data_IF_770258548963
#
_entry.id   IF_770258548963
#
_cell.length_a   1.000
_cell.length_b   1.000
_cell.length_c   1.000
_cell.angle_alpha   90.00
_cell.angle_beta   90.00
_cell.angle_gamma   90.00
#
_symmetry.space_group_name_H-M   'P 1'
#
loop_
_entity.id
_entity.type
_entity.pdbx_description
1 polymer ?
#
# COMPACT_ATOMS: atom_id res chain seq x y z
N UNK A 1 -5.92 -26.88 -11.09
CA UNK A 1 -4.40 -26.99 -11.04
C UNK A 1 -4.41 -27.81 -9.78
N UNK A 2 -3.90 -29.19 -8.96
CA UNK A 2 -3.96 -29.13 -7.77
C UNK A 2 -2.95 -28.48 -6.81
N UNK A 3 -4.25 -27.73 -5.60
CA UNK A 3 -3.41 -27.41 -4.62
C UNK A 3 -2.47 -28.40 -3.98
N UNK A 4 -1.21 -27.96 -3.97
CA UNK A 4 0.24 -28.77 -3.19
C UNK A 4 -0.27 -28.48 -2.28
N UNK A 5 -0.32 -29.14 -1.16
CA UNK A 5 -0.23 -29.34 0.42
C UNK A 5 1.03 -30.08 1.03
N UNK A 6 1.85 -28.98 1.73
CA UNK A 6 2.99 -29.55 2.06
C UNK A 6 2.61 -30.43 3.39
N UNK A 7 3.50 -31.74 2.89
CA UNK A 7 3.36 -32.35 4.29
C UNK A 7 4.99 -31.69 5.38
N UNK A 8 4.56 -32.05 6.61
CA UNK A 8 5.93 -32.01 7.52
C UNK A 8 7.06 -32.27 6.85
N UNK A 9 7.39 -33.89 6.44
CA UNK A 9 8.92 -34.41 5.90
C UNK A 9 9.13 -33.51 4.64
N UNK A 10 8.01 -33.06 3.82
CA UNK A 10 8.19 -32.78 2.69
C UNK A 10 8.79 -31.13 2.42
N UNK A 11 7.77 -30.35 3.55
CA UNK A 11 8.54 -29.22 4.27
C UNK A 11 9.89 -28.98 4.76
N UNK A 12 9.79 -30.12 5.88
CA UNK A 12 11.54 -30.31 6.29
C UNK A 12 12.56 -30.38 5.25
N UNK A 13 12.43 -31.23 4.19
CA UNK A 13 13.70 -31.94 3.63
C UNK A 13 13.57 -30.85 2.77
N UNK A 14 12.96 -30.15 2.06
CA UNK A 14 12.75 -28.78 1.48
C UNK A 14 13.27 -27.60 2.05
N UNK A 15 12.97 -27.20 3.05
CA UNK A 15 13.37 -26.45 4.11
C UNK A 15 15.72 -26.74 4.44
N UNK A 16 15.50 -27.74 4.33
CA UNK A 16 16.95 -28.27 4.83
C UNK A 16 17.76 -27.91 3.09
N UNK A 17 17.72 -28.49 2.25
CA UNK A 17 17.97 -28.63 0.78
C UNK A 17 18.41 -27.31 0.24
N UNK A 18 17.80 -26.04 0.99
CA UNK A 18 17.65 -24.64 0.59
C UNK A 18 18.74 -24.65 1.20
N UNK A 19 18.91 -24.90 2.90
CA UNK A 19 19.96 -24.22 3.48
C UNK A 19 19.64 -23.75 4.67
N UNK A 20 18.02 -23.82 4.75
CA UNK A 20 17.64 -23.57 6.74
C UNK A 20 17.94 -24.05 7.43
N UNK A 21 18.77 -24.16 8.81
CA UNK A 21 19.06 -25.43 9.74
C UNK A 21 17.85 -25.28 10.59
N UNK A 22 16.63 -24.36 11.32
CA UNK A 22 15.81 -24.26 12.03
C UNK A 22 14.40 -24.65 11.16
N UNK A 23 13.46 -25.33 11.41
CA UNK A 23 12.34 -25.70 10.83
C UNK A 23 11.19 -25.95 12.14
N UNK A 24 10.15 -25.63 12.59
CA UNK A 24 8.96 -24.40 13.54
C UNK A 24 8.18 -25.05 12.49
N UNK A 25 6.63 -25.84 12.93
CA UNK A 25 5.33 -26.12 12.65
C UNK A 25 4.73 -25.31 13.33
N UNK A 26 3.76 -24.49 12.66
CA UNK A 26 2.73 -23.46 12.87
C UNK A 26 1.71 -23.80 12.99
N UNK A 27 1.57 -24.98 11.92
CA UNK A 27 0.07 -25.99 12.06
C UNK A 27 -0.88 -26.14 13.55
N UNK A 28 -1.64 -26.10 14.10
CA UNK A 28 -2.43 -25.99 14.72
C UNK A 28 -2.88 -25.24 16.13
N UNK A 29 -1.99 -23.66 15.60
CA UNK A 29 -2.42 -22.88 16.63
C UNK A 29 -0.78 -22.33 17.90
N UNK A 30 0.22 -22.80 17.13
CA UNK A 30 1.46 -22.60 17.96
C UNK A 30 2.32 -21.53 17.46
N UNK A 31 2.54 -20.73 18.39
CA UNK A 31 3.63 -19.26 17.98
C UNK A 31 4.69 -19.68 18.16
N UNK A 32 6.16 -19.10 16.95
CA UNK A 32 6.88 -18.42 17.21
C UNK A 32 8.01 -18.40 18.42
N UNK A 33 7.03 -18.09 19.23
CA UNK A 33 7.79 -17.63 20.49
C UNK A 33 7.22 -18.73 21.75
N UNK A 34 6.46 -19.78 21.37
CA UNK A 34 6.47 -21.08 21.52
C UNK A 34 7.52 -22.07 21.13
N UNK A 35 7.18 -21.94 19.50
CA UNK A 35 7.87 -22.86 19.35
C UNK A 35 9.77 -22.71 19.60
N UNK A 36 10.04 -21.71 19.51
CA UNK A 36 10.96 -21.01 20.14
C UNK A 36 12.08 -20.82 21.55
N UNK A 37 10.97 -20.99 22.47
CA UNK A 37 11.40 -21.42 23.66
C UNK A 37 12.69 -22.55 24.14
N UNK A 38 12.73 -23.32 23.72
CA UNK A 38 13.76 -24.52 23.63
C UNK A 38 15.20 -24.20 23.51
N UNK A 39 15.99 -24.49 24.89
CA UNK A 39 17.50 -24.17 25.24
C UNK A 39 18.40 -23.92 24.07
N UNK A 40 18.20 -24.53 23.39
CA UNK A 40 19.19 -24.01 21.59
C UNK A 40 19.03 -23.09 21.01
N UNK A 41 17.50 -22.21 21.17
CA UNK A 41 17.19 -21.33 19.95
C UNK A 41 16.91 -20.12 20.67
N UNK A 42 18.38 -18.99 21.27
CA UNK A 42 17.73 -18.28 22.33
C UNK A 42 17.72 -16.55 21.28
N UNK A 43 16.91 -15.83 22.46
CA UNK A 43 15.63 -15.19 22.05
C UNK A 43 16.40 -13.86 21.28
N UNK A 44 17.93 -13.64 21.28
CA UNK A 44 18.64 -12.57 20.93
C UNK A 44 19.52 -12.77 19.06
N UNK A 45 19.04 -14.65 18.65
CA UNK A 45 18.91 -14.66 16.85
C UNK A 45 17.63 -14.60 16.41
N UNK A 46 16.86 -13.63 16.71
CA UNK A 46 15.49 -13.60 15.97
C UNK A 46 15.79 -12.76 14.52
N UNK A 47 16.83 -12.16 14.56
CA UNK A 47 17.03 -11.59 13.42
C UNK A 47 17.84 -12.27 11.73
N UNK A 48 17.23 -12.12 10.87
CA UNK A 48 18.02 -13.32 10.01
C UNK A 48 16.68 -13.75 8.37
N UNK A 49 16.73 -14.72 8.21
CA UNK A 49 15.98 -14.95 7.11
C UNK A 49 15.09 -16.02 7.77
N UNK A 50 13.88 -16.21 7.05
CA UNK A 50 12.86 -17.25 6.78
C UNK A 50 12.10 -17.26 5.90
N UNK A 51 11.84 -18.42 5.82
CA UNK A 51 11.13 -19.13 4.80
C UNK A 51 9.77 -19.86 5.76
N UNK A 52 8.73 -19.06 4.97
CA UNK A 52 7.35 -19.47 4.80
C UNK A 52 6.89 -20.96 3.99
N UNK A 53 5.95 -21.77 4.58
CA UNK A 53 5.45 -22.80 4.01
C UNK A 53 3.76 -22.36 4.03
N UNK A 54 3.03 -21.98 2.73
CA UNK A 54 1.98 -21.27 3.10
C UNK A 54 0.01 -22.58 3.39
N UNK A 55 -0.17 -23.15 3.57
CA UNK A 55 -1.48 -23.50 3.62
C UNK A 55 -2.22 -23.31 2.40
N UNK A 56 -2.01 -22.57 1.45
CA UNK A 56 -2.61 -22.50 -0.51
C UNK A 56 -1.03 -23.61 -0.77
N UNK A 57 -0.05 -24.15 -0.27
CA UNK A 57 0.85 -24.72 -0.93
C UNK A 57 1.85 -23.64 -1.51
N UNK A 58 2.03 -22.28 -1.30
CA UNK A 58 2.98 -21.04 -1.09
C UNK A 58 4.35 -21.27 -0.73
N UNK A 59 5.25 -20.81 -1.27
CA UNK A 59 6.49 -20.76 -0.68
C UNK A 59 7.08 -19.08 -0.76
N UNK A 60 7.31 -18.57 0.96
CA UNK A 60 7.50 -17.31 0.71
C UNK A 60 9.36 -17.04 1.13
N UNK A 61 10.20 -16.69 0.82
CA UNK A 61 11.15 -16.26 1.41
C UNK A 61 11.72 -14.59 2.08
N UNK A 62 11.76 -14.41 2.73
CA UNK A 62 12.23 -13.10 3.30
C UNK A 62 12.86 -12.67 5.13
N UNK A 63 13.46 -11.53 4.69
CA UNK A 63 14.38 -10.85 5.90
C UNK A 63 13.56 -10.17 6.92
N UNK A 64 14.39 -10.36 8.52
CA UNK A 64 13.42 -9.78 8.92
C UNK A 64 14.72 -9.44 10.14
N UNK A 65 14.48 -8.17 10.78
CA UNK A 65 14.93 -8.26 12.45
C UNK A 65 15.07 -8.89 13.86
N UNK A 66 13.02 -9.04 13.57
CA UNK A 66 12.51 -9.74 14.74
C UNK A 66 11.35 -10.66 13.64
N UNK A 67 11.80 -11.94 14.16
CA UNK A 67 10.94 -13.00 13.43
C UNK A 67 9.85 -13.19 13.80
N UNK A 68 9.56 -12.84 15.05
CA UNK A 68 7.99 -12.41 15.95
C UNK A 68 7.08 -11.99 15.41
N UNK A 69 7.77 -10.65 15.73
CA UNK A 69 6.94 -9.13 15.12
C UNK A 69 6.42 -9.34 13.23
N UNK A 70 7.52 -10.33 12.42
CA UNK A 70 7.22 -10.05 11.36
C UNK A 70 6.44 -11.32 10.86
N UNK A 71 6.55 -12.49 11.37
CA UNK A 71 5.42 -13.65 11.74
C UNK A 71 3.95 -13.13 11.85
N UNK A 72 3.71 -12.06 12.93
CA UNK A 72 2.45 -11.36 13.19
C UNK A 72 2.06 -10.64 12.22
N UNK A 73 3.25 -9.88 11.73
CA UNK A 73 2.79 -8.85 10.68
C UNK A 73 2.09 -9.79 9.67
N UNK A 74 2.95 -10.94 8.54
CA UNK A 74 2.33 -11.88 8.04
C UNK A 74 0.80 -12.06 8.24
N UNK A 75 0.66 -13.11 9.37
CA UNK A 75 -0.30 -13.54 9.86
C UNK A 75 -1.67 -12.52 10.33
N UNK A 76 -1.39 -11.53 10.01
CA UNK A 76 -2.12 -9.69 10.31
C UNK A 76 -2.52 -9.23 8.71
N UNK A 77 -1.67 -10.03 7.80
CA UNK A 77 -1.51 -9.75 6.57
C UNK A 77 -2.75 -11.10 6.32
N UNK A 78 -3.00 -11.79 6.83
CA UNK A 78 -4.18 -12.97 6.34
C UNK A 78 -3.53 -14.40 6.00
N UNK A 79 -2.03 -14.22 5.61
CA UNK A 79 -0.81 -15.19 5.81
C UNK A 79 -1.17 -16.62 6.72
N UNK A 80 -1.81 -17.52 6.08
CA UNK A 80 -1.69 -18.55 7.07
C UNK A 80 -0.17 -19.62 6.95
N UNK A 81 0.40 -19.70 7.71
CA UNK A 81 1.70 -20.42 7.16
C UNK A 81 1.78 -21.35 8.53
N UNK A 82 1.70 -22.88 7.56
CA UNK A 82 1.56 -24.22 8.49
C UNK A 82 2.96 -24.79 8.52
N UNK A 83 4.09 -24.32 7.93
CA UNK A 83 5.05 -24.92 8.34
C UNK A 83 6.45 -23.26 8.27
N UNK A 84 7.29 -22.67 9.09
CA UNK A 84 8.47 -21.94 9.30
C UNK A 84 9.75 -22.37 9.47
N UNK A 85 10.90 -22.31 8.27
CA UNK A 85 12.29 -22.39 8.19
C UNK A 85 13.00 -20.87 8.69
N UNK A 86 14.06 -20.86 9.15
CA UNK A 86 14.72 -19.76 9.59
C UNK A 86 16.19 -19.89 9.97
N UNK A 87 16.86 -19.11 9.63
CA UNK A 87 18.26 -18.87 9.69
C UNK A 87 18.98 -17.72 10.50
N UNK A 88 19.34 -17.66 11.49
CA UNK A 88 19.90 -15.85 11.91
C UNK A 88 21.09 -15.64 10.88
N UNK A 89 21.29 -14.56 10.57
CA UNK A 89 21.79 -13.61 9.99
C UNK A 89 22.03 -11.91 10.29
N UNK A 90 23.20 -12.01 10.54
CA UNK A 90 23.20 -9.87 10.92
C UNK A 90 22.91 -9.30 10.28
N UNK A 91 22.22 -7.79 9.94
CA UNK A 91 21.13 -7.01 9.29
C UNK A 91 21.80 -7.22 7.68
N UNK A 92 23.76 -6.96 8.16
CA UNK A 92 24.44 -6.93 6.97
C UNK A 92 24.59 -7.82 6.20
N UNK A 93 24.62 -9.08 6.23
CA UNK A 93 24.31 -9.80 5.65
C UNK A 93 23.08 -10.51 5.00
N UNK A 94 22.26 -10.32 5.86
CA UNK A 94 20.91 -10.49 5.53
C UNK A 94 20.57 -10.53 3.54
N UNK A 95 20.46 -9.42 2.65
CA UNK A 95 20.69 -9.13 1.72
C UNK A 95 21.38 -10.30 0.48
N UNK A 96 22.61 -10.76 0.87
CA UNK A 96 23.54 -11.49 -0.10
C UNK A 96 22.99 -12.92 0.42
N UNK A 97 22.58 -13.39 1.66
CA UNK A 97 22.09 -14.90 1.93
C UNK A 97 20.58 -14.70 1.68
N UNK A 98 19.77 -13.75 1.74
CA UNK A 98 18.27 -13.45 0.70
C UNK A 98 18.48 -14.40 -0.53
N UNK A 99 19.74 -13.30 -1.38
CA UNK A 99 19.02 -13.66 -2.53
C UNK A 99 19.71 -15.05 -2.95
N UNK A 100 21.10 -16.00 -2.08
CA UNK A 100 21.23 -17.02 -2.35
C UNK A 100 20.42 -17.98 -1.94
N UNK A 101 19.70 -17.66 -0.77
CA UNK A 101 18.68 -19.31 -0.77
C UNK A 101 17.64 -18.66 -1.39
N UNK A 102 16.97 -17.66 -2.17
CA UNK A 102 16.37 -17.81 -3.36
C UNK A 102 16.58 -18.19 -4.71
N UNK A 103 18.17 -17.82 -4.96
CA UNK A 103 18.37 -18.70 -6.04
C UNK A 103 18.72 -20.18 -5.94
N UNK A 104 19.11 -20.65 -4.85
CA UNK A 104 18.89 -22.11 -4.86
C UNK A 104 17.67 -22.49 -4.94
N UNK A 105 16.39 -22.39 -3.78
CA UNK A 105 15.13 -22.45 -4.20
C UNK A 105 14.48 -22.74 -6.13
N UNK A 106 14.68 -21.76 -6.84
CA UNK A 106 14.73 -21.25 -7.82
C UNK A 106 15.77 -22.14 -8.65
N UNK A 107 17.05 -22.72 -8.53
CA UNK A 107 17.32 -23.95 -9.00
C UNK A 107 16.88 -25.51 -8.71
N UNK A 108 16.09 -25.68 -7.90
CA UNK A 108 15.32 -26.93 -7.29
C UNK A 108 13.76 -26.42 -8.29
N UNK A 109 13.59 -25.84 -8.67
CA UNK A 109 12.30 -25.47 -9.45
C UNK A 109 11.26 -24.91 -8.46
N UNK A 110 10.96 -24.50 -7.33
CA UNK A 110 10.50 -24.35 -6.46
C UNK A 110 9.94 -22.82 -6.79
N UNK A 111 8.48 -22.71 -6.58
CA UNK A 111 7.88 -21.49 -6.95
C UNK A 111 7.43 -20.63 -6.19
N UNK A 112 8.60 -19.62 -5.57
CA UNK A 112 8.68 -18.54 -4.79
C UNK A 112 7.83 -17.47 -4.97
N UNK A 113 6.81 -17.07 -3.99
CA UNK A 113 6.20 -15.25 -3.80
C UNK A 113 7.05 -14.40 -4.36
N UNK A 114 8.04 -14.49 -3.65
CA UNK A 114 9.21 -13.51 -4.33
C UNK A 114 8.63 -12.63 -5.35
N UNK A 115 8.15 -13.24 -6.30
CA UNK A 115 8.23 -12.48 -7.77
C UNK A 115 7.55 -11.64 -7.65
N UNK A 116 6.32 -11.70 -6.64
CA UNK A 116 5.40 -11.06 -7.07
C UNK A 116 5.77 -9.42 -6.60
N UNK A 117 7.34 -9.40 -6.21
CA UNK A 117 7.54 -7.70 -5.55
C UNK A 117 8.57 -6.95 -6.62
N UNK A 118 9.00 -8.39 -7.97
CA UNK A 118 9.40 -7.82 -8.72
C UNK A 118 8.47 -7.13 -10.04
N UNK A 119 7.20 -7.49 -10.09
CA UNK A 119 6.38 -7.13 -11.06
C UNK A 119 5.83 -5.70 -11.12
N UNK A 120 6.25 -4.94 -9.94
CA UNK A 120 5.99 -3.11 -10.05
C UNK A 120 7.00 -2.27 -10.05
N UNK A 121 8.58 -3.22 -10.78
CA UNK A 121 9.01 -2.27 -11.00
C UNK A 121 8.71 -1.55 -12.41
N UNK A 122 8.44 -0.83 -12.82
CA UNK A 122 8.74 -0.14 -14.25
C UNK A 122 9.66 -0.86 -15.08
N UNK A 123 9.91 -1.83 -15.26
CA UNK A 123 11.01 -2.09 -16.08
C UNK A 123 11.34 -0.98 -17.02
N UNK A 124 12.21 -0.28 -16.59
CA UNK A 124 13.26 0.21 -17.25
C UNK A 124 14.50 -0.33 -17.22
N UNK A 125 14.37 -1.64 -17.68
CA UNK A 125 15.36 -2.53 -18.53
C UNK A 125 15.74 -1.65 -19.52
N UNK A 126 17.29 -0.87 -20.16
CA UNK A 126 17.69 -0.26 -20.60
C UNK A 126 17.75 -1.20 -22.07
N UNK A 127 17.21 -2.74 -21.74
CA UNK A 127 17.86 -3.27 -22.78
C UNK A 127 16.57 -4.08 -23.44
N UNK A 128 15.29 -3.84 -22.29
CA UNK A 128 13.88 -4.64 -22.87
C UNK A 128 13.94 -3.95 -24.22
N UNK A 129 13.44 -5.22 -25.26
CA UNK A 129 13.23 -4.82 -26.66
C UNK A 129 11.37 -4.77 -26.88
N UNK A 130 10.51 -4.40 -26.91
CA UNK A 130 9.32 -4.23 -27.18
C UNK A 130 8.84 -5.59 -27.48
N UNK A 131 9.22 -6.28 -28.77
CA UNK A 131 9.13 -7.44 -29.41
C UNK A 131 9.59 -8.48 -28.86
N UNK A 132 10.32 -8.65 -27.84
CA UNK A 132 10.44 -9.67 -26.99
C UNK A 132 9.44 -9.90 -26.11
N UNK A 133 9.03 -9.19 -25.71
CA UNK A 133 7.96 -8.66 -24.58
C UNK A 133 6.23 -9.30 -25.91
N UNK A 134 6.45 -8.99 -26.50
CA UNK A 134 4.96 -8.81 -27.55
C UNK A 134 5.36 -9.00 -29.25
N UNK A 135 5.61 -10.39 -28.93
CA UNK A 135 6.37 -10.92 -30.73
C UNK A 135 5.45 -10.63 -31.43
N UNK A 136 5.71 -10.43 -32.92
CA UNK A 136 4.73 -9.96 -34.27
C UNK A 136 3.58 -11.13 -33.83
N UNK A 137 3.47 -12.16 -34.11
CA UNK A 137 2.15 -13.04 -34.04
C UNK A 137 1.36 -12.44 -33.05
N UNK A 138 1.45 -12.16 -31.29
CA UNK A 138 0.70 -11.85 -30.54
C UNK A 138 -0.06 -9.95 -31.00
N UNK A 139 1.32 -9.53 -32.07
CA UNK A 139 1.18 -8.13 -32.31
C UNK A 139 -0.59 -8.09 -33.35
N UNK A 140 -0.03 -8.79 -34.67
CA UNK A 140 -0.73 -9.72 -35.59
C UNK A 140 -1.85 -9.92 -35.43
N UNK A 141 -2.48 -10.81 -34.28
CA UNK A 141 -3.30 -11.26 -33.76
C UNK A 141 -4.04 -10.03 -33.11
N UNK A 142 -3.71 -9.26 -32.21
CA UNK A 142 -4.53 -8.29 -32.09
C UNK A 142 -4.37 -7.06 -32.94
N UNK A 143 -3.54 -6.95 -33.72
CA UNK A 143 -4.35 -6.02 -35.25
C UNK A 143 -5.40 -6.75 -35.75
N UNK A 144 -5.67 -8.03 -35.86
CA UNK A 144 -6.70 -9.26 -36.68
C UNK A 144 -7.87 -8.87 -35.74
N UNK A 145 -7.59 -8.38 -34.69
CA UNK A 145 -8.84 -8.30 -33.60
C UNK A 145 -9.19 -6.65 -33.06
N UNK A 146 -8.48 -5.82 -33.51
CA UNK A 146 -8.64 -4.37 -33.66
C UNK A 146 -10.14 -4.12 -33.90
N UNK A 147 -11.18 -4.83 -35.24
CA UNK A 147 -12.11 -4.57 -35.21
C UNK A 147 -13.70 -4.67 -34.12
N UNK A 148 -12.81 -5.63 -33.31
CA UNK A 148 -13.79 -6.58 -32.13
C UNK A 148 -14.13 -5.69 -30.61
N UNK A 149 -12.91 -4.70 -30.38
CA UNK A 149 -12.39 -4.30 -29.22
C UNK A 149 -13.40 -3.04 -29.08
N UNK A 150 -14.68 -3.57 -29.30
CA UNK A 150 -15.73 -3.03 -28.24
C UNK A 150 -16.39 -3.75 -27.00
N UNK A 151 -14.95 -3.45 -26.46
CA UNK A 151 -14.74 -4.33 -24.99
C UNK A 151 -15.46 -3.33 -23.73
N UNK A 152 -16.54 -3.93 -23.22
CA UNK A 152 -16.96 -2.64 -22.05
C UNK A 152 -15.79 -2.53 -20.70
N UNK A 153 -16.27 -1.60 -20.14
CA UNK A 153 -15.40 -1.36 -19.23
C UNK A 153 -14.91 -2.40 -18.56
N UNK A 154 -16.80 -3.01 -17.88
CA UNK A 154 -16.68 -4.77 -17.03
C UNK A 154 -15.37 -5.63 -17.76
N UNK A 155 -15.78 -6.12 -19.08
CA UNK A 155 -14.88 -7.11 -19.49
C UNK A 155 -13.19 -6.74 -19.67
N UNK A 156 -13.07 -5.50 -19.25
CA UNK A 156 -11.33 -4.78 -19.46
C UNK A 156 -11.14 -5.35 -17.85
N UNK A 157 -12.20 -4.91 -16.92
CA UNK A 157 -12.30 -5.03 -15.39
C UNK A 157 -11.51 -6.42 -15.72
N UNK A 158 -12.78 -7.66 -16.13
CA UNK A 158 -12.19 -9.21 -15.88
C UNK A 158 -11.07 -9.45 -16.18
N UNK A 159 -10.54 -8.93 -17.44
CA UNK A 159 -9.31 -8.77 -17.77
C UNK A 159 -8.20 -8.70 -16.78
N UNK A 160 -8.10 -7.45 -16.14
CA UNK A 160 -7.40 -6.42 -14.75
C UNK A 160 -7.59 -8.08 -13.74
N UNK A 161 -8.55 -8.13 -13.51
CA UNK A 161 -8.59 -9.36 -12.26
C UNK A 161 -7.90 -10.31 -12.82
N UNK A 162 -8.32 -11.18 -13.58
CA UNK A 162 -7.47 -12.36 -14.37
C UNK A 162 -5.82 -11.62 -14.13
N UNK A 163 -5.31 -10.81 -14.67
CA UNK A 163 -3.93 -10.53 -14.36
C UNK A 163 -3.21 -9.99 -13.00
N UNK A 164 -4.08 -9.40 -12.36
CA UNK A 164 -3.28 -9.39 -11.23
C UNK A 164 -3.03 -10.52 -10.04
N UNK A 165 -2.16 -10.11 -8.87
CA UNK A 165 -1.80 -11.36 -8.09
C UNK A 165 -3.03 -11.89 -7.20
N UNK A 166 -2.57 -13.27 -6.58
CA UNK A 166 -3.64 -13.57 -6.20
C UNK A 166 -3.87 -13.01 -5.15
N UNK A 167 -2.72 -12.11 -4.00
CA UNK A 167 -3.28 -11.22 -2.84
C UNK A 167 -3.95 -10.28 -3.43
N UNK A 168 -3.34 -9.21 -4.35
CA UNK A 168 -4.55 -8.34 -4.77
C UNK A 168 -5.75 -8.48 -5.59
N UNK A 169 -6.42 -9.55 -6.12
CA UNK A 169 -7.38 -10.00 -5.91
C UNK A 169 -8.26 -10.47 -5.11
N UNK A 170 -7.66 -11.12 -3.99
CA UNK A 170 -8.35 -11.68 -2.39
C UNK A 170 -8.42 -10.17 -2.02
N UNK A 171 -7.95 -9.17 -2.09
CA UNK A 171 -7.75 -7.55 -1.21
C UNK A 171 -9.16 -7.21 -1.96
N UNK A 172 -9.12 -7.26 -3.46
CA UNK A 172 -9.87 -6.85 -4.18
C UNK A 172 -11.74 -7.28 -3.40
N UNK A 173 -11.25 -8.67 -3.94
CA UNK A 173 -13.18 -9.47 -3.61
C UNK A 173 -13.44 -9.22 -2.01
N UNK A 174 -12.52 -9.00 -0.73
CA UNK A 174 -12.86 -8.93 0.26
C UNK A 174 -13.47 -7.29 0.66
N UNK A 175 -12.74 -5.98 -0.61
CA UNK A 175 -13.25 -4.69 -0.33
C UNK A 175 -14.77 -4.94 -0.79
N UNK A 176 -14.92 -5.09 -2.03
CA UNK A 176 -16.23 -5.70 -3.04
C UNK A 176 -17.22 -6.17 -2.21
N UNK A 177 -16.65 -6.77 -1.23
CA UNK A 177 -17.82 -7.44 -0.35
C UNK A 177 -17.83 -7.12 1.21
N UNK A 178 -17.26 -5.77 1.35
CA UNK A 178 -17.98 -4.88 2.22
C UNK A 178 -19.06 -3.97 2.22
N UNK A 179 -19.68 -3.70 3.76
CA UNK A 179 -21.18 -2.91 3.23
C UNK A 179 -20.27 -1.13 2.75
N UNK A 180 -21.19 -0.82 1.67
CA UNK A 180 -21.05 0.33 0.83
C UNK A 180 -19.68 0.61 0.61
N UNK A 181 -19.37 -0.76 -0.35
CA UNK A 181 -18.33 -0.70 -1.30
C UNK A 181 -17.86 0.51 -2.05
N UNK A 182 -19.43 0.24 -2.77
CA UNK A 182 -19.71 1.43 -4.18
C UNK A 182 -19.65 2.85 -3.52
N UNK A 183 -20.24 2.93 -2.39
CA UNK A 183 -20.00 4.37 -1.83
C UNK A 183 -18.32 4.86 -1.72
N UNK A 184 -17.72 3.71 -0.98
CA UNK A 184 -16.32 4.09 -0.87
C UNK A 184 -15.18 4.43 -1.85
N UNK A 185 -15.65 3.30 -2.93
CA UNK A 185 -15.16 3.95 -4.23
C UNK A 185 -15.35 4.88 -4.96
N UNK A 186 -16.68 5.68 -4.67
CA UNK A 186 -17.38 6.49 -5.13
C UNK A 186 -16.66 7.86 -4.97
N UNK A 187 -16.04 7.87 -3.40
CA UNK A 187 -15.64 8.79 -2.26
C UNK A 187 -14.04 8.80 -3.09
N UNK A 188 -13.17 7.58 -2.98
CA UNK A 188 -11.94 7.38 -3.21
C UNK A 188 -12.00 8.11 -4.85
N UNK A 189 -12.88 7.82 -5.98
CA UNK A 189 -12.64 8.50 -7.44
C UNK A 189 -12.55 9.85 -7.34
N UNK A 190 -13.86 10.46 -6.49
CA UNK A 190 -13.50 11.91 -6.26
C UNK A 190 -12.65 12.61 -5.16
N UNK A 191 -12.02 11.75 -4.27
CA UNK A 191 -10.72 12.33 -3.68
C UNK A 191 -9.53 12.33 -4.58
N UNK A 192 -9.09 11.34 -5.45
CA UNK A 192 -8.03 11.04 -6.56
C UNK A 192 -8.42 12.30 -7.92
N UNK A 193 -9.77 12.34 -8.13
CA UNK A 193 -10.30 12.85 -9.22
C UNK A 193 -10.14 14.51 -8.99
N UNK A 194 -9.99 15.09 -7.60
CA UNK A 194 -9.98 16.42 -7.56
C UNK A 194 -8.44 16.77 -7.16
N UNK A 195 -7.84 15.77 -6.06
CA UNK A 195 -6.32 16.18 -5.60
C UNK A 195 -5.08 15.74 -5.85
N UNK A 196 -5.44 15.00 -7.13
CA UNK A 196 -4.08 14.31 -7.71
C UNK A 196 -4.42 14.74 -9.50
N UNK A 197 -3.10 15.99 -9.73
CA UNK A 197 -2.80 16.30 -11.56
C UNK A 197 -2.84 14.73 -11.91
N UNK A 198 -3.05 14.79 -12.97
CA UNK A 198 -3.32 13.64 -13.67
C UNK A 198 -2.87 12.46 -13.28
N UNK A 199 -3.54 11.71 -12.45
CA UNK A 199 -4.24 10.95 -12.02
C UNK A 199 -3.57 9.54 -12.11
N UNK A 200 -4.02 9.27 -13.27
CA UNK A 200 -3.72 8.19 -14.05
C UNK A 200 -1.65 7.66 -14.35
N UNK A 201 -1.36 8.85 -14.87
CA UNK A 201 0.08 9.09 -15.44
C UNK A 201 0.64 8.78 -14.29
N UNK A 202 -0.09 9.75 -12.81
CA UNK A 202 1.02 9.67 -11.39
C UNK A 202 1.12 8.26 -10.93
N UNK A 203 0.25 7.52 -10.97
CA UNK A 203 -0.13 5.96 -10.12
C UNK A 203 0.92 5.56 -10.15
N UNK A 204 1.28 4.29 -8.61
CA UNK A 204 2.37 3.68 -8.60
C UNK A 204 3.43 4.07 -8.43
N UNK A 205 3.79 5.75 -8.90
CA UNK A 205 4.92 6.25 -8.61
C UNK A 205 4.84 7.96 -7.40
N UNK A 206 3.91 8.56 -7.62
CA UNK A 206 3.36 9.78 -6.99
C UNK A 206 2.25 9.07 -6.09
N UNK A 207 1.69 8.38 -6.34
CA UNK A 207 0.37 8.09 -5.50
C UNK A 207 -0.11 6.83 -5.82
N UNK A 208 -0.90 5.80 -4.72
CA UNK A 208 -1.12 4.56 -4.83
C UNK A 208 -2.79 4.19 -4.18
N UNK A 209 -3.06 3.59 -4.35
CA UNK A 209 -4.66 2.85 -3.68
C UNK A 209 -4.10 1.67 -3.05
N UNK A 210 -4.27 1.67 -2.05
CA UNK A 210 -4.50 0.11 -1.25
C UNK A 210 -6.02 -0.63 -0.90
N UNK A 211 -5.67 -1.48 -0.86
CA UNK A 211 -7.15 -2.75 0.12
C UNK A 211 -6.16 -3.07 0.89
N UNK A 212 -7.25 -2.89 2.56
CA UNK A 212 -6.61 -3.58 3.59
C UNK A 212 -7.05 -4.99 3.62
N UNK A 213 -6.43 -6.26 4.36
CA UNK A 213 -7.02 -6.56 5.09
C UNK A 213 -6.73 -6.32 6.72
N UNK A 214 -7.80 -6.98 7.19
CA UNK A 214 -8.38 -7.44 8.62
C UNK A 214 -7.03 -7.01 9.81
N UNK A 215 -6.16 -5.50 10.04
CA UNK A 215 -5.26 -5.44 11.18
C UNK A 215 -6.45 -5.98 12.30
N UNK A 216 -6.15 -6.35 13.07
CA UNK A 216 -6.74 -7.06 14.59
C UNK A 216 -6.41 -5.68 15.72
N UNK A 217 -5.09 -5.29 15.32
CA UNK A 217 -4.27 -4.23 16.26
C UNK A 217 -4.71 -3.21 16.86
N UNK A 218 -5.75 -2.46 16.21
CA UNK A 218 -5.89 -1.16 16.21
C UNK A 218 -8.10 -0.95 16.16
N UNK A 219 -8.60 -1.80 16.47
CA UNK A 219 -9.74 -1.80 16.78
C UNK A 219 -10.74 -1.11 15.61
N UNK A 220 -9.42 -0.76 13.97
CA UNK A 220 -9.82 0.16 12.89
C UNK A 220 -9.54 -1.04 11.62
N UNK A 221 -10.52 -1.50 11.17
CA UNK A 221 -10.42 -2.29 9.64
C UNK A 221 -10.05 -1.32 8.86
N UNK A 222 -8.99 -1.12 8.28
CA UNK A 222 -9.11 -0.44 7.07
C UNK A 222 -9.62 -1.11 5.75
N UNK A 223 -10.09 -0.63 5.04
CA UNK A 223 -10.88 -0.92 3.79
C UNK A 223 -10.33 -0.69 2.45
N UNK A 224 -9.63 0.66 2.30
CA UNK A 224 -9.33 1.81 0.96
C UNK A 224 -8.94 2.69 1.56
N UNK A 225 -7.18 2.52 1.46
CA UNK A 225 -6.35 3.78 0.98
C UNK A 225 -6.21 4.74 -0.07
N UNK A 226 -5.98 5.67 -0.09
CA UNK A 226 -5.04 6.73 -1.33
C UNK A 226 -3.89 6.86 -0.10
N UNK A 227 -2.54 6.80 -0.39
CA UNK A 227 -1.53 7.20 -0.32
C UNK A 227 -0.71 8.20 -1.32
N UNK A 228 -0.70 9.72 -1.36
CA UNK A 228 0.06 10.37 -1.57
C UNK A 228 1.67 10.51 -1.47
N UNK A 229 2.17 9.93 -2.07
CA UNK A 229 3.86 9.80 -1.60
C UNK A 229 3.88 9.10 -0.09
N UNK A 230 4.63 9.68 0.60
CA UNK A 230 4.55 9.35 2.11
C UNK A 230 3.38 9.35 2.91
N UNK A 231 2.57 9.65 2.96
CA UNK A 231 1.02 10.69 3.19
C UNK A 231 -0.31 9.51 2.84
N UNK A 232 -0.61 9.11 4.17
CA UNK A 232 -1.84 8.97 3.78
C UNK A 232 -3.01 10.00 3.72
N UNK A 233 -3.51 10.15 2.44
CA UNK A 233 -4.74 11.34 1.70
C UNK A 233 -5.83 11.12 2.55
N UNK A 234 -6.43 9.67 1.93
CA UNK A 234 -7.44 9.21 2.55
C UNK A 234 -7.84 7.71 2.93
N UNK A 235 -8.26 7.59 4.15
CA UNK A 235 -8.58 6.15 4.49
C UNK A 235 -9.92 5.82 5.06
N UNK A 236 -10.65 4.75 4.60
CA UNK A 236 -11.49 4.87 4.65
C UNK A 236 -11.53 3.02 5.43
N UNK A 237 -12.21 2.88 6.73
CA UNK A 237 -12.23 1.88 7.73
C UNK A 237 -12.99 1.65 8.25
N UNK A 238 -13.26 0.17 8.75
CA UNK A 238 -14.27 0.40 9.73
C UNK A 238 -13.92 0.08 10.96
N UNK A 239 -14.77 0.14 12.14
CA UNK A 239 -14.54 -0.33 13.59
C UNK A 239 -14.69 -2.12 13.67
N UNK A 240 -14.06 -2.32 14.60
CA UNK A 240 -13.87 -3.78 15.05
C UNK A 240 -15.26 -4.37 15.57
N UNK A 241 -16.29 -3.52 16.09
CA UNK A 241 -17.25 -3.83 16.75
C UNK A 241 -18.49 -3.18 15.85
N UNK A 242 -18.30 -2.54 14.96
CA UNK A 242 -19.05 -2.09 13.81
C UNK A 242 -18.64 -1.99 12.64
N UNK A 243 -18.59 -3.35 11.67
CA UNK A 243 -17.76 -3.65 10.54
C UNK A 243 -19.19 -3.22 9.60
N UNK A 244 -19.94 -2.78 9.94
CA UNK A 244 -20.80 -2.24 8.54
C UNK A 244 -20.58 -0.97 8.22
N UNK A 245 -20.19 -0.33 9.48
CA UNK A 245 -20.37 1.80 9.53
C UNK A 245 -19.05 1.52 9.29
N UNK A 246 -18.89 2.08 7.71
CA UNK A 246 -17.73 2.87 7.31
C UNK A 246 -17.37 4.48 7.64
N UNK A 247 -16.19 4.79 7.75
CA UNK A 247 -15.79 6.33 8.56
C UNK A 247 -14.58 6.00 7.36
N UNK A 248 -14.91 7.78 6.92
CA UNK A 248 -13.64 7.93 6.12
C UNK A 248 -12.84 9.07 6.90
N UNK A 249 -11.22 8.90 6.90
CA UNK A 249 -10.30 10.21 7.23
C UNK A 249 -9.39 10.70 6.40
N UNK A 250 -10.08 11.80 6.39
CA UNK A 250 -9.43 12.72 5.09
C UNK A 250 -7.93 13.66 5.84
N UNK A 251 -7.15 13.67 5.41
CA UNK A 251 -5.71 14.66 5.19
C UNK A 251 -6.01 16.00 4.70
N UNK A 252 -5.55 17.44 5.34
CA UNK A 252 -6.24 18.14 5.04
C UNK A 252 -4.38 19.01 5.09
N UNK A 253 -4.27 19.86 4.21
CA UNK A 253 -2.75 21.14 4.94
C UNK A 253 -3.00 21.81 5.94
N UNK A 254 -2.28 21.76 6.77
CA UNK A 254 -2.44 22.15 8.07
C UNK A 254 -2.72 23.86 7.69
N UNK A 255 -1.39 24.39 7.31
CA UNK A 255 -1.40 25.96 6.41
C UNK A 255 -2.86 26.36 6.09
N UNK A 256 -3.99 25.47 5.75
CA UNK A 256 -4.74 26.18 5.32
C UNK A 256 -5.86 25.79 6.48
N UNK A 257 -6.69 24.22 6.63
CA UNK A 257 -7.38 23.86 7.66
C UNK A 257 -7.06 24.01 8.83
N UNK A 258 -5.86 23.68 9.00
CA UNK A 258 -5.54 24.31 10.79
C UNK A 258 -5.25 25.87 11.11
N UNK A 259 -4.93 26.62 10.40
CA UNK A 259 -5.06 27.70 10.27
C UNK A 259 -5.82 28.81 11.41
N UNK A 260 -4.94 29.89 12.19
CA UNK A 260 -5.69 30.44 12.88
C UNK A 260 -6.84 32.12 11.95
N UNK A 261 -7.34 31.35 11.04
CA UNK A 261 -7.57 32.30 9.67
C UNK A 261 -9.24 32.49 9.78
N UNK A 262 -10.11 33.60 10.24
CA UNK A 262 -11.65 33.28 10.46
C UNK A 262 -12.22 32.58 9.29
N UNK A 263 -11.91 32.12 8.19
CA UNK A 263 -12.35 31.13 7.11
C UNK A 263 -12.08 29.72 7.37
N UNK A 264 -10.57 29.64 8.36
CA UNK A 264 -10.46 28.47 8.50
C UNK A 264 -11.21 27.98 10.00
N UNK A 265 -11.42 29.04 10.74
CA UNK A 265 -12.39 28.97 12.30
C UNK A 265 -13.48 28.34 11.79
N UNK A 266 -14.16 29.41 10.70
CA UNK A 266 -16.03 29.13 10.28
C UNK A 266 -15.82 27.88 9.57
N UNK A 267 -15.32 27.19 8.46
CA UNK A 267 -15.38 26.04 7.78
C UNK A 267 -15.02 24.80 8.70
N UNK A 268 -14.59 25.13 9.96
CA UNK A 268 -14.60 23.59 11.15
C UNK A 268 -15.83 24.27 12.16
N UNK A 269 -16.15 25.68 12.06
CA UNK A 269 -17.25 25.32 12.82
C UNK A 269 -19.05 24.69 11.62
N UNK A 270 -18.89 24.68 10.61
CA UNK A 270 -19.90 23.93 9.62
C UNK A 270 -19.48 23.16 9.85
N UNK A 271 -18.39 22.23 10.17
CA UNK A 271 -18.24 20.80 10.48
C UNK A 271 -18.27 20.04 11.70
N UNK A 272 -19.15 21.68 12.91
CA UNK A 272 -18.42 20.63 13.93
C UNK A 272 -18.68 19.55 14.35
N UNK A 273 -19.46 18.98 13.42
CA UNK A 273 -20.04 17.73 14.12
C UNK A 273 -18.94 16.34 13.52
N UNK A 274 -18.11 16.81 12.85
CA UNK A 274 -16.98 16.09 12.34
C UNK A 274 -15.78 15.91 13.32
N UNK A 275 -15.16 15.20 13.51
CA UNK A 275 -13.91 14.54 14.22
C UNK A 275 -12.55 15.34 13.83
N UNK A 276 -12.02 16.54 14.41
CA UNK A 276 -11.25 17.23 14.26
C UNK A 276 -9.68 16.61 14.74
N UNK A 277 -8.33 16.50 14.14
CA UNK A 277 -7.57 16.29 14.97
C UNK A 277 -6.23 16.76 14.10
N UNK A 278 -5.06 17.35 14.99
CA UNK A 278 -3.49 18.02 14.52
C UNK A 278 -3.87 19.25 14.65
N UNK A 279 -4.69 20.07 15.39
CA UNK A 279 -5.43 21.22 15.30
C UNK A 279 -4.23 22.30 16.54
N UNK A 280 -3.97 21.82 17.13
CA UNK A 280 -2.92 21.74 17.99
C UNK A 280 -0.90 22.33 17.66
N UNK A 281 -1.13 22.74 17.09
CA UNK A 281 -0.01 22.98 15.96
C UNK A 281 0.54 24.52 16.09
N UNK A 282 1.89 24.45 16.60
CA UNK A 282 2.20 25.82 16.33
C UNK A 282 2.31 26.59 14.61
N UNK A 283 2.30 27.86 14.61
CA UNK A 283 2.85 27.89 13.27
C UNK A 283 3.43 27.93 12.85
N UNK A 284 3.83 28.18 11.33
CA UNK A 284 5.13 28.17 10.48
C UNK A 284 5.67 29.31 10.72
N UNK A 285 7.51 28.96 11.05
CA UNK A 285 7.97 30.28 11.00
C UNK A 285 8.69 30.98 9.69
N UNK A 286 9.36 31.58 9.50
CA UNK A 286 10.34 32.50 8.46
C UNK A 286 11.32 31.82 8.05
N UNK A 287 11.93 31.57 9.14
CA UNK A 287 13.37 31.01 9.49
C UNK A 287 13.12 28.89 8.91
N UNK A 288 11.97 28.40 9.27
CA UNK A 288 11.53 26.93 9.00
C UNK A 288 11.52 26.93 7.35
N UNK A 289 10.49 28.13 6.94
CA UNK A 289 10.38 28.33 5.63
C UNK A 289 11.58 28.44 4.94
N UNK A 290 12.60 29.29 5.42
CA UNK A 290 13.77 29.63 4.56
C UNK A 290 14.54 28.08 4.30
N UNK A 291 14.66 26.98 5.60
CA UNK A 291 15.18 26.41 5.71
C UNK A 291 14.80 25.44 4.56
N UNK A 292 13.42 25.30 4.91
CA UNK A 292 12.88 23.64 4.46
C UNK A 292 13.16 24.04 2.67
N UNK A 293 13.36 22.46 2.74
CA UNK A 293 13.91 21.67 1.31
C UNK A 293 12.53 21.07 0.17
N UNK A 294 11.91 21.52 -0.11
CA UNK A 294 10.17 21.14 -0.42
C UNK A 294 10.30 20.04 -1.41
N UNK A 295 11.34 19.81 -2.38
CA UNK A 295 11.44 19.01 -3.27
C UNK A 295 12.92 18.14 -2.59
N UNK A 296 12.88 16.81 -3.01
CA UNK A 296 13.91 15.77 -2.11
C UNK A 296 14.71 15.93 -3.58
N UNK A 297 16.39 15.77 -2.97
CA UNK A 297 16.88 15.86 -3.87
C UNK A 297 17.35 16.88 -4.91
N UNK A 298 16.44 18.22 -5.00
CA UNK A 298 16.46 18.96 -5.65
C UNK A 298 16.97 20.35 -5.64
N UNK A 299 18.50 20.59 -6.28
CA UNK A 299 18.97 22.05 -6.17
C UNK A 299 18.59 22.93 -6.75
N UNK A 300 18.62 24.64 -6.12
CA UNK A 300 17.63 25.71 -6.87
C UNK A 300 18.62 26.07 -7.07
N UNK A 301 18.42 27.07 -8.48
CA UNK A 301 19.32 27.50 -8.95
C UNK A 301 19.61 28.78 -8.55
N UNK A 302 18.89 29.69 -7.75
CA UNK A 302 19.44 30.37 -6.85
C UNK A 302 18.47 30.81 -5.48
N UNK A 303 19.10 31.35 -4.69
CA UNK A 303 18.00 31.88 -3.25
C UNK A 303 16.69 32.41 -3.28
N UNK A 304 16.48 33.22 -4.17
CA UNK A 304 14.99 33.55 -4.59
C UNK A 304 13.72 32.44 -5.27
N UNK A 305 14.85 31.48 -6.12
CA UNK A 305 14.03 30.36 -6.55
C UNK A 305 13.40 30.02 -5.63
N UNK A 306 14.65 29.12 -4.63
CA UNK A 306 14.15 28.44 -3.29
C UNK A 306 13.25 29.46 -2.49
N UNK A 307 13.20 30.73 -1.92
CA UNK A 307 12.36 31.40 -1.17
C UNK A 307 10.99 31.68 -1.79
N UNK A 308 10.98 32.23 -3.05
CA UNK A 308 9.36 31.51 -3.96
C UNK A 308 9.01 30.66 -3.68
N UNK A 309 9.74 29.51 -3.96
CA UNK A 309 8.90 27.79 -3.79
C UNK A 309 8.63 28.09 -2.57
N UNK A 310 9.30 27.93 -1.69
CA UNK A 310 9.26 27.70 0.04
C UNK A 310 7.83 28.54 0.13
N UNK A 311 7.25 30.02 -0.07
CA UNK A 311 6.77 30.25 0.03
C UNK A 311 5.04 30.45 -0.55
N UNK A 312 5.29 29.07 -1.06
CA UNK A 312 3.63 28.61 -2.27
C UNK A 312 2.59 27.49 -0.83
N UNK A 313 1.82 27.72 -1.00
CA UNK A 313 0.83 27.51 0.06
C UNK A 313 0.86 25.89 -0.07
N UNK A 314 1.49 25.21 -1.36
CA UNK A 314 1.14 23.86 -1.51
C UNK A 314 2.95 23.56 -0.86
N UNK A 315 4.06 24.24 -0.62
CA UNK A 315 5.35 23.94 0.08
C UNK A 315 5.11 24.44 1.13
N UNK A 316 4.44 24.80 2.22
CA UNK A 316 4.65 25.35 3.29
C UNK A 316 2.79 23.98 4.18
N UNK A 317 2.31 23.35 3.33
CA UNK A 317 2.11 22.13 3.36
C UNK A 317 2.47 20.69 4.30
N UNK A 318 3.81 21.16 3.65
CA UNK A 318 4.55 20.41 3.90
C UNK A 318 5.69 20.22 5.29
N UNK A 319 5.34 21.14 6.10
CA UNK A 319 6.15 21.90 7.14
C UNK A 319 5.49 20.94 8.41
N UNK A 320 4.14 20.97 8.02
CA UNK A 320 3.30 20.55 9.68
C UNK A 320 2.65 19.39 9.55
N UNK A 321 2.40 18.22 10.21
CA UNK A 321 1.65 17.49 9.88
C UNK A 321 0.42 17.99 9.37
N UNK A 322 -0.43 16.69 8.73
CA UNK A 322 -1.51 17.22 8.25
C UNK A 322 -3.06 17.43 9.16
N UNK A 323 -3.66 18.57 8.81
CA UNK A 323 -5.11 18.17 10.17
C UNK A 323 -5.91 17.00 9.37
N UNK A 324 -6.23 16.20 10.04
CA UNK A 324 -7.48 14.98 9.47
C UNK A 324 -8.88 15.62 10.23
N UNK A 325 -9.58 15.15 9.26
CA UNK A 325 -10.94 15.21 9.01
C UNK A 325 -11.63 13.72 9.03
N UNK A 326 -12.63 12.86 10.18
CA UNK A 326 -13.10 11.67 10.24
C UNK A 326 -14.20 12.19 10.52
N UNK A 327 -15.25 11.31 9.51
CA UNK A 327 -17.02 11.25 9.75
C UNK A 327 -17.45 9.86 9.17
N UNK A 328 -18.41 10.03 9.55
CA UNK A 328 -19.28 8.81 8.37
C UNK A 328 -19.25 9.33 7.07
N UNK A 329 -18.96 7.67 6.29
CA UNK A 329 -18.84 7.96 5.07
C UNK A 329 -19.52 8.44 3.87
N UNK A 330 -20.85 8.66 4.58
CA UNK A 330 -21.72 9.37 4.05
C UNK A 330 -21.54 10.64 3.70
N UNK A 331 -21.35 11.29 4.78
CA UNK A 331 -21.51 12.55 4.85
C UNK A 331 -19.87 13.38 4.18
N UNK A 332 -18.74 12.36 4.25
CA UNK A 332 -17.62 13.13 3.45
C UNK A 332 -17.50 13.90 2.37
N UNK A 333 -19.07 13.21 1.50
CA UNK A 333 -18.97 14.82 0.44
C UNK A 333 -19.47 16.09 0.58
N UNK A 334 -20.02 16.05 1.73
CA UNK A 334 -20.75 17.16 2.05
C UNK A 334 -19.57 18.40 2.93
N UNK A 335 -18.28 17.92 3.15
CA UNK A 335 -17.01 18.32 3.73
C UNK A 335 -16.21 18.07 2.53
N UNK A 336 -15.94 17.37 1.09
CA UNK A 336 -15.41 17.65 0.13
C UNK A 336 -16.14 18.75 -0.60
N UNK A 337 -17.27 19.21 -0.73
CA UNK A 337 -18.09 20.01 -1.01
C UNK A 337 -17.62 21.39 -0.88
N UNK A 338 -16.83 21.84 0.63
CA UNK A 338 -16.13 22.77 0.42
C UNK A 338 -14.85 23.27 0.13
N UNK A 339 -15.08 24.32 -0.26
CA UNK A 339 -13.55 25.20 -1.38
C UNK A 339 -12.50 25.08 -0.31
N UNK A 340 -12.78 25.32 0.55
CA UNK A 340 -11.46 25.22 1.38
C UNK A 340 -10.85 24.78 2.24
N UNK A 341 -11.41 22.73 2.58
CA UNK A 341 -11.40 21.78 2.68
C UNK A 341 -10.68 21.25 1.19
N UNK A 342 -11.34 21.49 0.03
CA UNK A 342 -10.58 21.24 -1.18
C UNK A 342 -9.21 21.81 -1.31
N UNK A 343 -9.20 22.73 -1.39
CA UNK A 343 -8.15 23.64 -1.71
C UNK A 343 -7.39 23.07 -0.42
N UNK A 344 -7.73 22.49 0.61
CA UNK A 344 -6.28 22.10 1.99
C UNK A 344 -6.03 20.52 1.30
N UNK A 345 -6.81 19.60 0.83
CA UNK A 345 -7.06 18.20 0.61
C UNK A 345 -5.94 18.35 -0.50
N UNK A 346 -6.38 19.56 -1.66
CA UNK A 346 -5.19 19.22 -3.01
C UNK A 346 -3.56 19.52 -2.32
N UNK A 347 -3.55 20.68 -1.42
CA UNK A 347 -2.70 21.18 -0.70
C UNK A 347 -1.64 19.93 0.26
N UNK A 348 -2.08 19.04 0.75
CA UNK A 348 -1.59 18.35 1.61
C UNK A 348 -1.24 17.14 0.14
N UNK A 349 -1.91 16.68 -0.78
CA UNK A 349 -1.67 15.26 -2.00
C UNK A 349 -0.70 16.11 -2.69
N UNK A 350 -0.28 17.45 -2.90
CA UNK A 350 0.62 17.91 -4.09
C UNK A 350 2.05 17.71 -2.85
N UNK A 351 1.89 18.10 -1.70
CA UNK A 351 3.15 18.31 -0.76
C UNK A 351 3.63 16.89 -0.25
N UNK A 352 2.69 15.28 -0.11
CA UNK A 352 3.34 14.60 0.17
C UNK A 352 3.69 13.86 -0.89
N UNK A 353 3.34 14.08 -2.22
CA UNK A 353 4.30 14.11 -3.47
C UNK A 353 5.32 14.12 -3.80
N UNK A 354 5.43 15.87 -3.55
CA UNK A 354 6.76 16.33 -3.82
C UNK A 354 7.62 15.93 -3.16
N UNK A 355 7.71 15.50 -1.33
CA UNK A 355 8.75 15.59 -0.52
C UNK A 355 9.27 13.99 -1.56
N UNK A 356 8.42 12.87 -1.38
CA UNK A 356 9.12 11.44 -1.83
C UNK A 356 8.04 10.90 -2.82
N UNK A 357 8.27 10.04 -3.29
CA UNK A 357 7.56 8.48 -4.18
C UNK A 357 6.86 7.57 -3.00
N UNK A 358 5.94 6.95 -3.45
CA UNK A 358 5.73 6.07 -2.54
C UNK A 358 6.63 5.11 -1.99
N UNK A 359 6.47 4.31 -0.93
CA UNK A 359 7.60 3.98 -0.42
C UNK A 359 7.38 2.45 -0.59
N UNK A 360 6.25 2.07 -1.01
CA UNK A 360 5.57 0.52 -1.05
C UNK A 360 4.52 0.48 -2.52
N UNK A 361 5.04 0.93 -3.62
CA UNK A 361 4.27 0.52 -4.80
C UNK A 361 3.82 -0.65 -5.09
N UNK A 362 4.44 -1.96 -4.49
CA UNK A 362 4.03 -3.12 -4.33
C UNK A 362 2.65 -3.26 -3.81
N UNK A 363 2.24 -2.54 -3.24
CA UNK A 363 0.44 -2.67 -2.44
C UNK A 363 -0.08 -1.75 -3.13
N UNK A 364 0.34 -1.07 -4.06
CA UNK A 364 -0.92 -0.63 -5.15
C UNK A 364 -1.63 -1.48 -5.96
N UNK A 365 -2.97 -1.53 -5.33
CA UNK A 365 -4.14 -2.49 -6.17
C UNK A 365 -4.35 -2.31 -7.36
N UNK A 366 -4.24 -3.28 -8.30
CA UNK A 366 -4.61 -2.75 -9.70
C UNK A 366 -5.94 -2.90 -10.26
N UNK A 367 -6.85 -3.40 -9.59
CA UNK A 367 -7.97 -3.81 -9.95
C UNK A 367 -8.91 -2.24 -9.16
N UNK A 368 -8.39 -2.10 -7.70
CA UNK A 368 -9.00 -0.93 -7.13
C UNK A 368 -8.73 0.38 -8.25
N UNK A 369 -7.09 0.65 -8.48
CA UNK A 369 -6.86 1.41 -9.18
C UNK A 369 -7.51 1.73 -10.89
N UNK A 370 -7.80 0.75 -11.33
CA UNK A 370 -8.73 0.44 -12.73
C UNK A 370 -10.59 1.01 -12.30
N UNK A 371 -10.74 0.57 -10.99
CA UNK A 371 -12.12 1.24 -10.63
C UNK A 371 -12.62 2.15 -10.72
N UNK A 372 -11.61 2.75 -9.84
CA UNK A 372 -11.53 4.58 -9.88
C UNK A 372 -11.19 5.25 -11.24
N UNK A 373 -9.97 4.77 -11.64
CA UNK A 373 -10.23 5.52 -13.72
C UNK A 373 -11.21 5.16 -14.20
N UNK A 374 -11.71 3.44 -14.26
CA UNK A 374 -12.73 3.75 -15.17
C UNK A 374 -14.86 4.11 -14.60
N UNK A 375 -14.66 4.33 -13.23
CA UNK A 375 -15.91 4.49 -12.71
C UNK A 375 -16.06 3.05 -12.83
N UNK A 376 -15.89 1.86 -12.39
CA UNK A 376 -16.31 0.90 -11.66
C UNK A 376 -17.25 0.95 -11.18
N UNK A 377 -18.84 0.58 -11.19
CA UNK A 377 -19.79 0.74 -9.77
C UNK A 377 -19.51 -0.91 -9.09
N UNK A 378 -19.93 -0.78 -8.33
CA UNK A 378 -20.48 -1.89 -6.94
C UNK A 378 -21.55 -1.76 -6.58
N UNK A 379 -22.27 -2.62 -6.63
CA UNK A 379 -23.76 -2.59 -6.38
C UNK A 379 -23.32 -2.76 -4.96
N UNK A 380 -24.72 -1.90 -4.54
CA UNK A 380 -24.93 -1.72 -2.84
C UNK A 380 -25.32 -3.61 -2.37
N UNK A 381 -24.97 -3.47 -1.13
CA UNK A 381 -25.27 -4.97 -0.80
C UNK A 381 -26.48 -4.78 0.83
#
# INVERSE_FOLDING_TARGET
MTSRTWTIETAQKTAADIGFRHFLVMKDGGTVLQAMKHPENSIDKLSGIYLQFRSTGDLYIGRTINLSARQQKHADLGHKTDYLAFIHAPTLRQEALERELIGRAEKMGLKLLNRSKSECQICRDPGAVYDDHFPAAFQDQFLAEGSRHGISPEERFQKVLASISPAAREGWETFAATPKAGLALALARRVVDLTIPSPWDAARIWWMVSLGTTNNKNARKLRLSITCGQHSLLSIFAFNRSPSALFAELSLAFNIAGANTREALEMRKNFAWAHWEGLDQEPITDDERDQFVPIFGKSYASPESKRRDSSRVITEAGLRPSVRVTCPIELMGLILDDPLVERAAIAAAIAGMRWRPVLHPEFHNGAAAFALEEGIEIPDR
#
